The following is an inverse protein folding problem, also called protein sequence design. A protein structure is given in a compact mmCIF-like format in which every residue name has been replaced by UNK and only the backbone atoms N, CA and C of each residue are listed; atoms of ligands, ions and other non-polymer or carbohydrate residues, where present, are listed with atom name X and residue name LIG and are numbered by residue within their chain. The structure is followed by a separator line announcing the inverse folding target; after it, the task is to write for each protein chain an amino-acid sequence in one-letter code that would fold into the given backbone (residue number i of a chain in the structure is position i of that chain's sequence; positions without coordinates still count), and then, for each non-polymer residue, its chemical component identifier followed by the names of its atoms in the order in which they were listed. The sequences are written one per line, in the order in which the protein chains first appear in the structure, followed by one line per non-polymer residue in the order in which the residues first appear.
data_IF_548774823127
#
_entry.id   IF_548774823127
#
_cell.length_a   1.000
_cell.length_b   1.000
_cell.length_c   1.000
_cell.angle_alpha   90.00
_cell.angle_beta   90.00
_cell.angle_gamma   90.00
#
_symmetry.space_group_name_H-M   'P 1'
#
loop_
_entity.id
_entity.type
_entity.pdbx_description
1 polymer ?
#
# COMPACT_ATOMS: atom_id res chain seq x y z
N UNK A 1 -3.55 20.37 -16.05
CA UNK A 1 -4.48 20.18 -17.13
C UNK A 1 -5.71 19.25 -16.33
N UNK A 2 -6.73 20.07 -16.97
CA UNK A 2 -8.21 18.78 -16.24
C UNK A 2 -7.83 17.61 -17.17
N UNK A 3 -8.16 16.30 -16.47
CA UNK A 3 -8.15 14.90 -17.36
C UNK A 3 -9.84 13.93 -16.88
N UNK A 4 -9.97 12.90 -17.78
CA UNK A 4 -11.21 12.83 -17.47
C UNK A 4 -11.54 11.86 -15.95
N UNK A 5 -10.72 12.06 -15.31
CA UNK A 5 -10.47 11.61 -14.01
C UNK A 5 -10.77 12.85 -12.90
N UNK A 6 -9.97 14.06 -13.14
CA UNK A 6 -9.28 14.93 -12.14
C UNK A 6 -9.88 16.22 -12.64
N UNK A 7 -11.00 16.71 -12.12
CA UNK A 7 -11.35 18.19 -12.51
C UNK A 7 -11.08 19.48 -11.28
N UNK A 8 -10.27 20.80 -11.71
CA UNK A 8 -9.79 21.47 -10.37
C UNK A 8 -11.29 22.36 -10.48
N UNK A 9 -12.45 22.44 -10.79
CA UNK A 9 -13.55 22.88 -10.06
C UNK A 9 -14.11 21.96 -8.97
N UNK A 10 -13.96 20.58 -9.17
CA UNK A 10 -14.40 19.09 -8.44
C UNK A 10 -13.71 19.40 -7.00
N UNK A 11 -12.09 19.04 -7.13
CA UNK A 11 -11.52 19.65 -6.50
C UNK A 11 -11.21 20.69 -5.23
N UNK A 12 -11.51 22.19 -6.07
CA UNK A 12 -11.96 22.71 -4.95
C UNK A 12 -13.21 22.75 -4.13
N UNK A 13 -14.60 22.34 -5.22
CA UNK A 13 -15.04 22.37 -3.95
C UNK A 13 -15.14 21.36 -3.06
N UNK A 14 -14.30 20.42 -3.35
CA UNK A 14 -14.45 19.03 -2.55
C UNK A 14 -13.86 19.86 -0.83
N UNK A 15 -12.39 20.47 -1.13
CA UNK A 15 -11.33 21.04 -0.21
C UNK A 15 -12.26 22.09 0.22
N UNK A 16 -13.27 22.89 0.01
CA UNK A 16 -13.99 24.04 0.77
C UNK A 16 -15.01 22.77 1.31
N UNK A 17 -15.47 21.98 1.56
CA UNK A 17 -16.21 21.24 2.03
C UNK A 17 -15.95 19.96 3.19
N UNK A 18 -14.66 19.90 2.78
CA UNK A 18 -13.84 18.94 3.54
C UNK A 18 -12.94 19.87 4.71
N UNK A 19 -12.82 19.48 6.16
CA UNK A 19 -12.30 20.47 6.75
C UNK A 19 -10.74 19.78 6.52
N UNK A 20 -9.56 20.66 5.95
CA UNK A 20 -8.55 19.83 5.78
C UNK A 20 -7.77 19.54 6.85
N UNK A 21 -7.54 18.86 7.24
CA UNK A 21 -6.97 17.80 8.41
C UNK A 21 -5.46 16.85 8.60
N UNK A 22 -4.86 17.35 9.52
CA UNK A 22 -3.32 16.79 9.64
C UNK A 22 -3.28 14.91 9.08
N UNK A 23 -4.46 14.39 9.51
CA UNK A 23 -4.27 12.84 9.54
C UNK A 23 -4.77 12.41 7.98
N UNK A 24 -5.24 13.40 7.05
CA UNK A 24 -5.07 13.02 5.31
C UNK A 24 -3.79 13.62 4.91
N UNK A 25 -2.78 13.79 5.28
CA UNK A 25 -1.47 14.49 5.41
C UNK A 25 -0.72 12.55 5.34
N UNK A 26 -0.32 11.82 4.23
CA UNK A 26 0.66 10.87 4.44
C UNK A 26 1.30 10.29 4.14
N UNK A 27 2.73 9.91 4.97
CA UNK A 27 3.67 9.38 3.68
C UNK A 27 3.57 8.26 2.88
N UNK A 28 4.17 8.74 1.79
CA UNK A 28 4.43 7.39 0.75
C UNK A 28 5.95 7.25 0.67
N UNK A 29 5.49 5.60 0.19
CA UNK A 29 7.15 5.55 -0.74
C UNK A 29 6.96 5.62 -2.00
N UNK A 30 7.48 6.89 -2.71
CA UNK A 30 6.87 7.54 -3.84
C UNK A 30 7.77 6.43 -5.20
N UNK A 31 9.12 5.88 -4.79
CA UNK A 31 9.97 5.12 -5.60
C UNK A 31 10.60 4.76 -3.79
N UNK A 32 11.26 3.18 -4.45
CA UNK A 32 12.43 2.95 -3.20
C UNK A 32 13.51 3.64 -2.84
N UNK A 33 13.35 3.91 -1.52
CA UNK A 33 14.20 4.94 -0.50
C UNK A 33 13.92 6.63 -1.02
N UNK A 34 12.72 6.98 -1.73
CA UNK A 34 12.33 8.15 -1.73
C UNK A 34 10.73 8.46 -0.80
N UNK A 35 10.79 8.75 0.14
CA UNK A 35 9.98 9.14 0.81
C UNK A 35 9.04 10.85 0.68
N UNK A 36 7.57 10.13 0.35
CA UNK A 36 6.82 12.08 -0.06
C UNK A 36 5.86 12.13 0.88
N UNK A 37 5.02 13.04 1.13
CA UNK A 37 3.66 13.30 1.61
C UNK A 37 2.59 13.20 0.21
N UNK A 38 1.52 12.73 0.81
CA UNK A 38 0.34 13.62 -0.03
C UNK A 38 -0.51 13.58 0.34
N UNK A 39 -1.45 14.08 0.15
CA UNK A 39 -2.80 14.61 1.31
C UNK A 39 -3.82 13.60 0.11
N UNK A 40 -3.87 12.55 1.04
CA UNK A 40 -4.75 11.06 0.92
C UNK A 40 -6.27 11.25 1.43
N UNK A 41 -7.71 11.31 0.12
CA UNK A 41 -8.70 11.08 0.91
C UNK A 41 -9.33 9.45 0.15
N UNK A 42 -10.12 9.24 1.36
CA UNK A 42 -11.08 8.43 1.15
C UNK A 42 -12.14 7.99 -0.09
N UNK A 43 -12.36 9.47 -0.43
CA UNK A 43 -13.61 9.83 -1.59
C UNK A 43 -12.42 10.37 -2.65
N UNK A 44 -13.00 10.43 -3.99
CA UNK A 44 -12.38 10.78 -5.08
C UNK A 44 -12.36 12.57 -4.80
N UNK A 45 -11.44 12.59 -5.21
CA UNK A 45 -11.31 14.58 -4.70
C UNK A 45 -9.34 14.67 -4.80
N UNK A 46 -8.91 14.89 -4.43
CA UNK A 46 -7.41 15.29 -4.70
C UNK A 46 -6.49 13.97 -5.25
N UNK A 47 -6.86 13.12 -5.01
CA UNK A 47 -6.40 11.49 -5.13
C UNK A 47 -7.83 11.30 -5.88
N UNK A 48 -7.48 10.70 -7.37
CA UNK A 48 -8.14 10.29 -8.30
C UNK A 48 -8.72 8.85 -7.70
N UNK A 49 -7.93 8.03 -7.90
CA UNK A 49 -8.61 6.45 -7.43
C UNK A 49 -8.05 6.55 -5.82
N UNK A 50 -8.49 6.82 -4.72
CA UNK A 50 -8.67 6.25 -3.52
C UNK A 50 -8.00 4.71 -3.17
N UNK A 51 -9.16 4.13 -3.57
CA UNK A 51 -9.22 2.50 -3.42
C UNK A 51 -9.10 2.54 -1.99
N UNK A 52 -9.46 3.30 -1.53
CA UNK A 52 -9.89 3.16 0.30
C UNK A 52 -10.07 1.67 1.00
N UNK A 53 -10.81 0.57 0.63
CA UNK A 53 -11.24 -0.57 1.03
C UNK A 53 -10.03 -1.39 1.08
N UNK A 54 -8.74 -1.28 0.22
CA UNK A 54 -7.31 -1.76 0.17
C UNK A 54 -7.01 -1.03 0.73
N UNK A 55 -5.83 0.25 0.75
CA UNK A 55 -5.23 1.16 1.06
C UNK A 55 -5.47 1.01 2.80
N UNK A 56 -6.84 1.08 2.87
CA UNK A 56 -6.99 1.35 4.90
C UNK A 56 -5.57 0.24 5.23
N UNK A 57 -5.41 -0.93 5.07
CA UNK A 57 -4.60 -1.67 5.51
C UNK A 57 -2.78 -1.18 5.84
N UNK A 58 -2.69 -0.39 4.91
CA UNK A 58 -1.39 0.24 4.66
C UNK A 58 -1.13 1.46 5.26
N UNK A 59 -2.44 2.36 5.35
CA UNK A 59 -2.70 3.67 6.20
C UNK A 59 -3.09 3.75 7.59
N UNK A 60 -3.70 2.92 7.74
CA UNK A 60 -4.23 2.83 9.38
C UNK A 60 -3.59 1.87 10.49
N UNK A 61 -2.83 1.01 9.88
CA UNK A 61 -2.11 0.08 11.13
C UNK A 61 -1.06 0.26 11.05
N UNK A 62 -0.47 0.98 12.22
CA UNK A 62 0.62 1.80 12.34
C UNK A 62 2.01 1.04 12.13
N UNK A 63 2.93 0.97 11.54
CA UNK A 63 4.33 0.28 11.82
C UNK A 63 4.11 -0.75 11.25
N UNK A 64 3.17 -1.20 10.06
CA UNK A 64 2.59 -2.38 8.94
C UNK A 64 3.99 -2.73 8.07
N UNK A 65 3.90 -3.41 7.46
CA UNK A 65 5.23 -3.75 6.63
C UNK A 65 4.71 -4.44 5.91
N UNK A 66 4.96 -3.91 4.23
CA UNK A 66 4.46 -4.57 2.75
C UNK A 66 5.87 -5.52 2.26
N UNK A 67 5.24 -6.40 1.80
CA UNK A 67 5.92 -7.24 0.68
C UNK A 67 5.98 -6.68 -0.32
N UNK A 68 6.71 -6.13 -1.17
CA UNK A 68 6.67 -5.44 -2.60
C UNK A 68 7.49 -6.44 -4.08
N UNK A 69 6.16 -6.61 -4.59
CA UNK A 69 6.58 -7.61 -5.98
C UNK A 69 6.90 -7.00 -6.94
N UNK A 70 7.58 -7.22 -7.83
CA UNK A 70 6.98 -7.45 -9.07
C UNK A 70 6.23 -7.66 -9.72
N UNK A 71 5.38 -6.65 -10.58
CA UNK A 71 4.28 -7.21 -11.14
C UNK A 71 3.92 -7.73 -12.91
N UNK A 72 4.73 -6.94 -13.47
CA UNK A 72 5.34 -6.63 -14.96
C UNK A 72 6.78 -7.21 -15.28
N UNK A 73 7.74 -8.51 -15.83
CA UNK A 73 8.77 -8.73 -15.92
C UNK A 73 8.78 -7.53 -17.23
N UNK A 74 8.65 -6.15 -17.56
CA UNK A 74 10.05 -6.15 -18.82
C UNK A 74 10.92 -7.19 -19.02
N UNK A 75 11.77 -7.46 -17.84
CA UNK A 75 12.93 -8.62 -18.30
C UNK A 75 12.33 -9.87 -18.61
N UNK A 76 12.96 -11.00 -18.90
CA UNK A 76 12.31 -12.33 -19.01
C UNK A 76 12.66 -13.19 -17.21
N UNK A 77 13.67 -12.40 -16.26
CA UNK A 77 14.27 -12.71 -14.97
C UNK A 77 13.41 -12.17 -13.87
N UNK A 78 13.20 -13.13 -13.00
CA UNK A 78 12.90 -12.23 -11.72
C UNK A 78 14.27 -11.44 -10.98
N UNK A 79 14.03 -10.05 -10.80
CA UNK A 79 15.17 -9.25 -10.46
C UNK A 79 15.02 -9.25 -8.90
N UNK A 80 13.89 -9.05 -8.15
CA UNK A 80 13.96 -8.28 -6.54
C UNK A 80 12.58 -8.12 -6.29
N UNK A 81 12.64 -8.14 -5.01
CA UNK A 81 11.20 -8.08 -4.23
C UNK A 81 12.29 -7.16 -3.04
N UNK A 82 11.49 -6.32 -2.37
CA UNK A 82 11.64 -5.64 -1.49
C UNK A 82 10.35 -5.68 -0.52
N UNK A 83 11.45 -5.60 1.01
CA UNK A 83 10.45 -5.66 2.42
C UNK A 83 9.79 -3.99 2.55
N UNK A 84 9.15 -3.26 2.66
CA UNK A 84 9.49 -1.63 2.72
C UNK A 84 8.07 -1.61 3.94
N UNK A 85 8.30 -0.77 4.68
CA UNK A 85 7.06 0.73 5.66
C UNK A 85 6.01 0.46 4.61
N UNK A 86 4.94 -0.39 5.38
CA UNK A 86 3.77 0.18 4.67
C UNK A 86 3.42 1.51 4.84
N UNK A 87 3.22 1.79 3.16
CA UNK A 87 2.44 2.81 2.82
C UNK A 87 2.12 2.92 1.16
N UNK A 88 1.59 4.17 1.42
CA UNK A 88 1.13 4.32 -0.45
C UNK A 88 2.51 4.34 -0.84
N UNK A 89 2.49 3.08 -2.53
CA UNK A 89 3.44 2.99 -3.12
C UNK A 89 2.16 3.31 -4.14
N UNK A 90 3.37 4.89 -5.01
CA UNK A 90 2.40 5.26 -5.95
C UNK A 90 3.10 4.81 -7.34
N UNK A 91 2.29 3.95 -8.03
CA UNK A 91 2.68 2.92 -9.30
C UNK A 91 4.15 4.12 -9.91
N UNK A 92 4.62 2.88 -10.71
CA UNK A 92 5.60 3.05 -11.73
C UNK A 92 6.74 3.97 -11.62
N UNK A 93 8.18 3.31 -11.46
CA UNK A 93 9.36 3.48 -11.90
C UNK A 93 10.52 2.86 -11.82
N UNK A 94 10.68 1.75 -12.00
CA UNK A 94 12.25 1.22 -12.25
C UNK A 94 13.05 0.97 -13.47
N UNK A 95 12.32 2.48 -14.71
CA UNK A 95 13.53 2.46 -15.74
C UNK A 95 13.48 3.85 -16.09
N UNK A 96 14.49 4.13 -16.06
CA UNK A 96 14.82 5.83 -16.76
C UNK A 96 14.51 5.74 -18.21
N UNK A 97 14.81 4.68 -18.94
CA UNK A 97 14.36 4.68 -20.31
C UNK A 97 13.20 4.71 -20.92
N UNK A 98 12.33 5.50 -21.17
CA UNK A 98 10.94 5.66 -21.50
C UNK A 98 10.39 4.92 -22.80
N UNK A 99 10.91 4.06 -22.74
CA UNK A 99 10.24 2.86 -24.07
C UNK A 99 9.12 1.89 -24.10
N UNK A 100 9.50 0.93 -23.19
CA UNK A 100 8.12 0.43 -22.57
C UNK A 100 7.75 0.73 -20.75
N UNK A 101 6.53 -0.02 -20.92
CA UNK A 101 5.90 0.83 -20.04
C UNK A 101 6.00 0.52 -18.28
N UNK A 102 6.72 1.27 -17.33
CA UNK A 102 7.36 0.83 -16.42
C UNK A 102 7.12 -0.02 -15.45
N UNK A 103 8.04 -0.99 -14.56
CA UNK A 103 7.53 -2.03 -13.55
C UNK A 103 6.51 -1.42 -13.20
N UNK A 104 5.77 -2.47 -13.10
CA UNK A 104 4.02 -1.81 -11.47
C UNK A 104 4.62 -3.12 -10.63
N UNK A 105 4.28 -2.35 -9.42
CA UNK A 105 4.56 -3.24 -8.29
C UNK A 105 3.14 -4.02 -8.03
N UNK A 106 3.35 -5.37 -7.04
CA UNK A 106 2.29 -5.44 -6.07
C UNK A 106 2.55 -5.48 -4.81
N UNK A 107 1.88 -4.93 -3.66
CA UNK A 107 1.72 -4.73 -2.60
C UNK A 107 0.65 -6.01 -1.58
N UNK A 108 2.09 -6.54 -0.52
CA UNK A 108 1.17 -7.53 0.04
C UNK A 108 1.49 -7.00 1.63
N UNK A 109 0.36 -6.21 2.13
CA UNK A 109 0.83 -6.19 3.71
C UNK A 109 0.63 -7.10 4.56
N UNK A 110 1.54 -7.02 5.76
CA UNK A 110 1.78 -8.33 6.25
C UNK A 110 0.39 -8.28 7.68
N UNK A 111 -0.26 -7.06 7.75
CA UNK A 111 -1.40 -7.34 8.95
C UNK A 111 -2.64 -6.20 7.62
N UNK A 112 -3.56 -7.22 8.26
CA UNK A 112 -5.01 -6.31 7.76
C UNK A 112 -6.10 -6.47 8.40
N UNK A 113 -6.74 -5.39 8.41
CA UNK A 113 -7.75 -4.92 9.24
C UNK A 113 -9.05 -5.81 8.59
N UNK A 114 -9.82 -6.51 9.75
CA UNK A 114 -10.74 -7.22 9.79
C UNK A 114 -12.08 -6.33 9.68
N UNK A 115 -12.99 -6.29 8.82
CA UNK A 115 -14.31 -6.18 9.41
C UNK A 115 -15.11 -6.75 9.99
N UNK A 116 -15.17 -6.01 11.07
CA UNK A 116 -15.98 -6.63 12.41
C UNK A 116 -16.98 -6.12 12.13
N UNK A 117 -18.57 -6.22 12.30
CA UNK A 117 -19.87 -5.87 12.60
C UNK A 117 -19.80 -5.14 13.89
N UNK A 118 -18.79 -4.87 14.59
CA UNK A 118 -18.96 -4.14 15.73
C UNK A 118 -18.53 -2.89 15.89
N UNK A 119 -18.63 -1.83 16.55
CA UNK A 119 -18.22 -0.58 16.74
C UNK A 119 -17.09 -0.24 17.24
N UNK A 120 -16.69 -0.90 17.82
CA UNK A 120 -15.70 -0.79 18.72
C UNK A 120 -14.16 -0.71 18.31
N UNK A 121 -13.89 -2.12 18.02
CA UNK A 121 -12.75 -2.41 17.89
C UNK A 121 -12.41 -3.25 15.97
N UNK A 122 -11.95 -2.47 15.49
CA UNK A 122 -11.44 -3.11 14.72
C UNK A 122 -9.86 -4.51 14.64
N UNK A 123 -10.26 -4.90 14.67
CA UNK A 123 -9.02 -6.30 14.86
C UNK A 123 -8.01 -6.42 14.07
N UNK A 124 -6.89 -6.05 14.15
CA UNK A 124 -5.63 -6.11 13.06
C UNK A 124 -5.52 -7.83 13.33
N UNK A 125 -5.21 -8.57 11.58
CA UNK A 125 -5.14 -10.01 11.39
C UNK A 125 -3.88 -10.13 10.64
N UNK A 126 -2.94 -10.91 10.94
CA UNK A 126 -1.87 -11.28 9.81
C UNK A 126 -2.68 -11.75 8.27
N UNK A 127 -1.57 -11.39 7.69
CA UNK A 127 -2.01 -11.61 6.45
C UNK A 127 -1.45 -12.69 5.38
N UNK A 128 -0.62 -13.76 6.68
CA UNK A 128 -0.49 -15.27 5.85
C UNK A 128 -1.85 -16.11 6.41
N UNK A 129 -1.97 -16.92 5.34
CA UNK A 129 -2.78 -18.25 5.76
C UNK A 129 -2.24 -19.27 7.07
N UNK A 130 -3.08 -19.97 7.68
CA UNK A 130 -2.49 -20.54 8.49
C UNK A 130 -1.93 -21.88 8.39
N UNK A 131 -2.19 -22.63 7.30
CA UNK A 131 -1.69 -23.82 6.49
C UNK A 131 0.30 -23.29 5.89
N UNK A 132 0.43 -21.94 5.65
CA UNK A 132 1.70 -21.75 5.20
C UNK A 132 2.52 -21.40 6.85
N UNK A 133 2.08 -20.90 7.80
CA UNK A 133 2.46 -20.46 8.48
C UNK A 133 2.70 -22.09 9.36
N UNK A 134 1.57 -22.30 9.57
CA UNK A 134 2.75 -24.63 9.44
C UNK A 134 3.37 -24.91 9.13
N UNK A 135 3.33 -24.72 7.81
CA UNK A 135 4.57 -25.38 6.71
C UNK A 135 5.35 -24.63 6.90
N UNK A 136 5.96 -23.11 7.84
CA UNK A 136 7.06 -22.62 7.87
C UNK A 136 7.64 -22.88 9.05
N UNK A 137 6.73 -23.38 10.18
CA UNK A 137 7.41 -23.88 11.74
C UNK A 137 7.74 -25.18 11.61
N UNK A 138 7.25 -26.44 10.65
CA UNK A 138 7.71 -27.43 10.32
C UNK A 138 8.54 -27.86 9.72
N UNK A 139 9.24 -26.94 8.58
CA UNK A 139 10.30 -27.13 7.77
C UNK A 139 11.08 -26.54 8.63
N UNK A 140 11.15 -25.33 9.41
CA UNK A 140 12.32 -24.92 10.04
C UNK A 140 12.67 -25.56 11.66
N UNK A 141 11.52 -26.31 12.20
CA UNK A 141 11.56 -27.02 13.16
C UNK A 141 11.30 -25.67 14.61
N UNK A 142 11.13 -24.90 14.03
CA UNK A 142 11.01 -23.15 14.85
C UNK A 142 9.24 -22.77 15.30
N UNK A 143 9.19 -22.26 16.10
CA UNK A 143 7.91 -21.34 15.83
C UNK A 143 8.08 -19.56 15.58
N UNK A 144 7.80 -19.19 14.26
CA UNK A 144 7.78 -17.98 13.65
C UNK A 144 6.95 -16.90 14.10
N UNK A 145 7.40 -15.93 14.88
CA UNK A 145 6.02 -14.47 14.73
C UNK A 145 6.02 -14.11 13.26
N UNK A 146 5.06 -13.38 12.56
CA UNK A 146 4.66 -13.41 11.54
C UNK A 146 5.85 -11.99 10.66
N UNK A 147 6.27 -11.11 11.90
CA UNK A 147 7.30 -10.46 11.43
C UNK A 147 8.76 -10.96 10.81
N UNK A 148 8.69 -12.08 11.77
CA UNK A 148 10.28 -12.92 11.33
C UNK A 148 10.44 -13.60 10.04
N UNK A 149 9.07 -13.98 9.55
CA UNK A 149 9.00 -14.78 8.09
C UNK A 149 9.58 -13.70 7.21
N UNK A 150 9.13 -12.64 7.11
CA UNK A 150 9.34 -11.40 6.42
C UNK A 150 10.90 -10.85 6.54
N UNK A 151 11.81 -11.12 7.85
CA UNK A 151 13.15 -10.55 8.03
C UNK A 151 13.49 -10.71 9.45
#
# INVERSE_FOLDING_TARGET
MDSRGWKLPVVRQFLKYIKIGEKCVKRIVYRLFDYRFIYYTKTKGVVTRSSYKIMKHMLNIDNNIDLLTTRFFVTKSFKHNFVVPSSVVIEQCLFPNGINGGESYYLFPLFIIEEQRSLLDSSVKTNFQENFINFINDRYHKQFEVQEILG
#
